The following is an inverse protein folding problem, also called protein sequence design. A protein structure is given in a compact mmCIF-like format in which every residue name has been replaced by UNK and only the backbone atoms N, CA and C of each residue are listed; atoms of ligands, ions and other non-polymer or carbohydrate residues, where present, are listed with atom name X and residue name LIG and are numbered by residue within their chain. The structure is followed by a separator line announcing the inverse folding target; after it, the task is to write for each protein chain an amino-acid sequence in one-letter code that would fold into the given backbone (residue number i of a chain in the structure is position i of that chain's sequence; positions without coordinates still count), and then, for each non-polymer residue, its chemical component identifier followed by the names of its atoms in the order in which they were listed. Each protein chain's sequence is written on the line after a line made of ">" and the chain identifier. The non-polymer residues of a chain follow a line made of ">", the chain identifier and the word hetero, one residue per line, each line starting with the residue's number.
data_IF_790055799219
#
_entry.id   IF_790055799219
#
_cell.length_a   1.000
_cell.length_b   1.000
_cell.length_c   1.000
_cell.angle_alpha   90.00
_cell.angle_beta   90.00
_cell.angle_gamma   90.00
#
_symmetry.space_group_name_H-M   'P 1'
#
loop_
_entity.id
_entity.type
_entity.pdbx_description
1 polymer ?
#
# COMPACT_ATOMS: atom_id res chain seq x y z
N UNK A 1 33.70 -2.33 -0.10
CA UNK A 1 32.76 -1.10 0.94
C UNK A 1 32.62 0.01 0.17
N UNK A 2 31.63 0.72 -0.05
CA UNK A 2 31.76 1.96 -0.27
C UNK A 2 31.51 2.92 0.78
N UNK A 3 32.68 4.14 0.88
CA UNK A 3 32.84 4.41 2.11
C UNK A 3 31.57 5.57 2.14
N UNK A 4 30.86 6.23 3.46
CA UNK A 4 30.04 7.00 3.70
C UNK A 4 29.85 8.33 2.76
N UNK A 5 30.87 8.48 2.62
CA UNK A 5 31.28 10.20 1.49
C UNK A 5 31.35 9.80 0.36
N UNK A 6 31.71 8.13 -0.07
CA UNK A 6 31.13 8.57 -1.70
C UNK A 6 29.40 8.05 -1.77
N UNK A 7 28.96 7.62 -0.69
CA UNK A 7 27.16 7.54 -0.89
C UNK A 7 26.45 8.97 -1.23
N UNK A 8 27.22 9.78 -0.80
CA UNK A 8 26.27 11.20 -0.85
C UNK A 8 26.74 11.71 -1.76
N UNK A 9 27.98 11.56 -2.80
CA UNK A 9 28.17 11.94 -3.79
C UNK A 9 27.24 11.39 -5.30
N UNK A 10 26.70 10.77 -4.63
CA UNK A 10 25.66 10.72 -6.00
C UNK A 10 23.79 10.92 -5.84
N UNK A 11 24.09 11.48 -4.48
CA UNK A 11 23.05 12.18 -4.10
C UNK A 11 23.29 13.74 -3.87
N UNK A 12 22.27 14.19 -3.96
CA UNK A 12 22.45 15.59 -3.10
C UNK A 12 21.76 16.64 -1.79
N UNK A 13 21.15 15.53 -1.48
CA UNK A 13 20.63 15.37 -0.07
C UNK A 13 20.61 13.94 0.68
N UNK A 14 19.87 13.48 1.30
CA UNK A 14 19.10 12.62 2.14
C UNK A 14 17.76 12.48 1.77
N UNK A 15 17.02 13.36 1.56
CA UNK A 15 15.68 13.49 0.94
C UNK A 15 15.53 13.22 -0.59
N UNK A 16 16.84 13.61 -1.03
CA UNK A 16 16.99 12.97 -2.89
C UNK A 16 17.07 10.90 -2.87
N UNK A 17 17.86 10.83 -1.90
CA UNK A 17 18.08 9.51 -2.15
C UNK A 17 17.05 8.92 -1.79
N UNK A 18 16.13 9.17 -0.44
CA UNK A 18 15.23 8.24 -0.01
C UNK A 18 13.65 8.71 -1.46
N UNK A 19 13.81 9.88 -2.31
CA UNK A 19 13.28 10.01 -3.42
C UNK A 19 13.47 9.02 -4.00
N UNK A 20 14.49 9.34 -4.60
CA UNK A 20 14.99 7.62 -5.93
C UNK A 20 14.72 6.61 -5.26
N UNK A 21 14.70 6.06 -3.94
CA UNK A 21 14.44 4.49 -3.14
C UNK A 21 12.81 4.53 -3.71
N UNK A 22 12.29 5.46 -3.40
CA UNK A 22 10.87 4.93 -3.49
C UNK A 22 10.23 5.51 -5.14
N UNK A 23 11.03 6.00 -5.80
CA UNK A 23 10.78 6.16 -6.94
C UNK A 23 11.06 4.68 -7.98
N UNK A 24 12.23 3.66 -7.18
CA UNK A 24 12.40 2.44 -7.47
C UNK A 24 11.38 1.43 -6.98
N UNK A 25 10.73 1.52 -5.89
CA UNK A 25 10.07 1.26 -5.26
C UNK A 25 8.87 1.25 -6.01
N UNK A 26 8.43 1.94 -6.41
CA UNK A 26 7.33 2.12 -7.63
C UNK A 26 7.62 1.61 -8.71
N UNK A 27 8.44 1.44 -9.25
CA UNK A 27 8.75 0.81 -10.52
C UNK A 27 9.04 -0.62 -10.24
N UNK A 28 9.37 -1.14 -8.94
CA UNK A 28 8.93 -2.61 -9.16
C UNK A 28 7.52 -3.22 -8.94
N UNK A 29 6.72 -1.86 -7.94
CA UNK A 29 5.28 -1.94 -7.65
C UNK A 29 4.75 -2.06 -9.45
N UNK A 30 4.79 -1.23 -10.74
CA UNK A 30 4.17 -0.96 -11.66
C UNK A 30 4.91 -2.17 -12.49
N UNK A 31 5.92 -3.58 -12.46
CA UNK A 31 6.05 -4.38 -13.43
C UNK A 31 5.48 -5.46 -12.24
N UNK A 32 4.48 -5.40 -11.12
CA UNK A 32 4.14 -6.36 -10.37
C UNK A 32 2.37 -6.25 -10.98
N UNK A 33 1.98 -4.83 -11.14
CA UNK A 33 0.53 -4.83 -11.37
C UNK A 33 0.64 -4.31 -13.09
N UNK A 34 1.00 -3.90 -13.79
CA UNK A 34 0.66 -3.37 -15.01
C UNK A 34 0.08 -4.90 -15.85
N UNK A 35 0.79 -5.94 -15.51
CA UNK A 35 0.02 -7.09 -16.22
C UNK A 35 -1.25 -7.22 -15.98
N UNK A 36 -1.72 -7.47 -14.37
CA UNK A 36 -3.00 -7.04 -13.91
C UNK A 36 -3.70 -6.08 -14.83
N UNK A 37 -3.41 -5.10 -14.63
CA UNK A 37 -4.16 -4.15 -15.48
C UNK A 37 -4.37 -4.11 -16.21
N UNK A 38 -3.65 -4.37 -17.71
CA UNK A 38 -3.63 -4.48 -18.97
C UNK A 38 -4.42 -6.29 -19.54
N UNK A 39 -4.37 -6.75 -18.94
CA UNK A 39 -5.21 -8.05 -19.00
C UNK A 39 -6.45 -7.81 -19.36
N UNK A 40 -6.58 -8.47 -20.77
CA UNK A 40 -8.01 -8.00 -21.68
C UNK A 40 -9.04 -9.34 -21.07
N UNK A 41 -8.31 -10.89 -20.62
CA UNK A 41 -9.23 -11.81 -19.92
C UNK A 41 -9.85 -11.12 -19.29
N UNK A 42 -9.47 -10.59 -17.65
CA UNK A 42 -10.12 -10.08 -16.63
C UNK A 42 -11.21 -9.23 -16.62
N UNK A 43 -12.29 -8.99 -15.75
CA UNK A 43 -13.48 -7.80 -15.18
C UNK A 43 -12.56 -7.00 -14.15
N UNK A 44 -13.02 -5.92 -13.94
CA UNK A 44 -12.74 -5.14 -13.01
C UNK A 44 -12.33 -5.60 -12.08
N UNK A 45 -13.64 -6.15 -11.44
CA UNK A 45 -13.60 -6.06 -9.82
C UNK A 45 -12.39 -7.43 -9.90
N UNK A 46 -12.41 -8.26 -10.31
CA UNK A 46 -10.75 -9.24 -10.70
C UNK A 46 -9.62 -8.55 -10.55
N UNK A 47 -9.73 -7.33 -11.28
CA UNK A 47 -8.15 -6.76 -11.81
C UNK A 47 -8.53 -5.50 -9.97
N UNK A 48 -9.32 -5.26 -9.67
CA UNK A 48 -9.30 -4.22 -8.35
C UNK A 48 -8.79 -5.60 -7.52
N UNK A 49 -9.75 -6.56 -7.29
CA UNK A 49 -9.04 -7.58 -6.31
C UNK A 49 -7.62 -8.15 -6.58
N UNK A 50 -7.28 -8.38 -7.39
CA UNK A 50 -5.92 -8.95 -7.93
C UNK A 50 -4.51 -7.71 -7.50
N UNK A 51 -4.91 -6.54 -7.68
CA UNK A 51 -4.43 -5.25 -7.94
C UNK A 51 -3.94 -5.22 -6.25
N UNK A 52 -4.80 -5.03 -5.19
CA UNK A 52 -4.76 -4.87 -4.00
C UNK A 52 -3.91 -6.62 -3.59
N UNK A 53 -4.31 -7.40 -3.55
CA UNK A 53 -4.07 -8.45 -2.91
C UNK A 53 -2.56 -8.67 -3.69
N UNK A 54 -2.20 -8.60 -4.67
CA UNK A 54 -0.58 -8.75 -4.81
C UNK A 54 0.44 -7.14 -3.88
N UNK A 55 -0.32 -5.78 -3.80
CA UNK A 55 0.18 -4.79 -2.75
C UNK A 55 0.27 -5.88 -1.69
N UNK A 56 -0.46 -5.86 -1.33
CA UNK A 56 -0.53 -6.83 0.62
C UNK A 56 0.33 -7.84 0.51
N UNK A 57 0.40 -8.79 -0.39
CA UNK A 57 1.22 -9.88 -0.46
C UNK A 57 2.76 -9.48 -0.52
N UNK A 58 2.56 -8.13 -1.23
CA UNK A 58 4.33 -7.90 -1.68
C UNK A 58 4.85 -7.03 -0.53
N UNK A 59 4.07 -6.41 0.26
CA UNK A 59 4.70 -6.29 1.59
C UNK A 59 4.86 -6.99 2.29
N UNK A 60 3.70 -7.93 2.32
CA UNK A 60 3.85 -9.30 3.34
C UNK A 60 5.19 -9.91 3.57
N UNK A 61 5.50 -9.95 2.31
CA UNK A 61 6.41 -11.01 1.81
C UNK A 61 7.90 -10.20 2.72
N UNK A 62 8.40 -8.82 2.05
CA UNK A 62 9.05 -7.79 2.46
C UNK A 62 8.92 -7.31 3.69
N UNK A 63 8.10 -7.97 5.02
CA UNK A 63 7.27 -7.24 6.06
C UNK A 63 9.02 -6.47 7.25
N UNK A 64 9.97 -7.09 6.95
CA UNK A 64 10.79 -6.69 7.83
C UNK A 64 11.31 -5.25 7.39
N UNK A 65 11.64 -5.52 6.16
CA UNK A 65 11.98 -4.30 5.40
C UNK A 65 10.65 -3.01 5.14
N UNK A 66 9.61 -3.68 4.96
CA UNK A 66 8.07 -2.73 5.32
C UNK A 66 8.54 -1.65 6.47
N UNK A 67 8.86 -2.77 7.73
CA UNK A 67 8.41 -2.00 8.94
C UNK A 67 9.69 -1.57 9.53
N UNK A 68 10.39 -1.58 9.12
CA UNK A 68 11.96 -0.69 8.68
C UNK A 68 11.56 0.70 7.92
N UNK A 69 10.93 0.43 6.93
CA UNK A 69 10.75 1.60 6.33
C UNK A 69 9.65 2.89 6.95
N UNK A 70 7.91 2.06 7.92
CA UNK A 70 7.53 2.68 8.30
C UNK A 70 7.77 3.37 9.72
N UNK A 71 9.09 2.81 10.44
CA UNK A 71 9.73 3.47 11.36
C UNK A 71 9.92 4.66 10.84
N UNK A 72 10.98 4.97 10.31
CA UNK A 72 11.68 5.93 9.38
C UNK A 72 10.52 7.18 9.10
N UNK A 73 9.61 6.41 8.14
CA UNK A 73 8.46 7.19 7.70
C UNK A 73 7.78 8.00 8.36
N UNK A 74 7.19 7.33 9.28
CA UNK A 74 6.06 8.17 10.67
C UNK A 74 7.40 9.06 10.93
N UNK A 75 8.12 8.76 11.47
CA UNK A 75 8.95 10.10 12.45
C UNK A 75 8.50 11.35 12.10
N UNK A 76 8.36 12.07 13.13
CA UNK A 76 7.77 13.71 12.64
C UNK A 76 8.66 14.42 11.63
N UNK A 77 10.38 14.45 11.95
CA UNK A 77 11.08 14.80 11.17
C UNK A 77 10.81 14.67 9.34
N UNK A 78 10.01 13.46 9.03
CA UNK A 78 10.01 12.92 7.89
C UNK A 78 8.79 13.86 7.37
N UNK A 79 7.52 14.28 7.79
CA UNK A 79 6.35 14.87 7.44
C UNK A 79 6.35 15.31 6.30
N UNK A 80 7.03 16.39 5.98
CA UNK A 80 7.54 16.89 4.66
C UNK A 80 7.55 15.98 3.40
N UNK A 81 9.04 15.38 3.79
CA UNK A 81 9.09 14.02 2.73
C UNK A 81 7.78 13.32 2.48
N UNK A 82 7.39 12.60 3.83
CA UNK A 82 6.03 12.02 3.16
C UNK A 82 4.96 12.76 2.20
N UNK A 83 4.67 13.37 2.61
CA UNK A 83 3.89 14.43 1.71
C UNK A 83 3.86 14.57 0.49
N UNK A 84 5.19 15.07 -0.11
CA UNK A 84 6.40 15.35 -1.38
C UNK A 84 5.64 13.43 -1.81
N UNK A 85 6.13 12.48 -1.69
CA UNK A 85 6.13 11.19 -1.87
C UNK A 85 5.03 10.44 -2.07
N UNK A 86 3.65 11.11 -1.00
CA UNK A 86 2.14 10.70 -1.51
C UNK A 86 1.75 11.18 -2.63
N UNK A 87 2.25 12.87 -2.48
CA UNK A 87 1.77 13.34 -4.12
C UNK A 87 1.93 12.55 -5.27
N UNK A 88 3.72 12.02 -5.46
CA UNK A 88 4.26 11.60 -6.47
C UNK A 88 3.44 10.47 -6.29
N UNK A 89 2.76 9.14 -5.57
CA UNK A 89 2.54 8.08 -5.29
C UNK A 89 0.88 8.15 -6.40
N UNK A 90 0.58 9.56 -5.32
CA UNK A 90 -1.02 9.58 -6.14
C UNK A 90 -1.22 9.73 -7.88
N UNK A 91 0.37 10.85 -8.52
CA UNK A 91 0.47 10.82 -10.05
C UNK A 91 0.37 9.68 -10.58
N UNK A 92 0.94 8.54 -9.94
CA UNK A 92 1.26 7.63 -10.38
C UNK A 92 0.40 6.66 -10.84
N UNK A 93 -0.38 5.96 -9.24
CA UNK A 93 -1.09 5.36 -9.57
C UNK A 93 -2.37 5.39 -10.10
N UNK A 94 -2.90 6.79 -10.10
CA UNK A 94 -4.60 7.44 -10.18
C UNK A 94 -4.83 7.04 -11.78
N UNK A 95 -3.64 7.14 -12.55
CA UNK A 95 -4.29 6.84 -14.03
C UNK A 95 -4.82 5.12 -14.08
N UNK A 96 -3.99 4.10 -13.74
CA UNK A 96 -4.19 2.88 -13.73
C UNK A 96 -5.30 2.43 -12.71
N UNK A 97 -5.75 3.13 -11.84
CA UNK A 97 -6.59 3.00 -10.67
C UNK A 97 -8.10 3.28 -11.72
N UNK A 98 -8.08 4.33 -12.42
CA UNK A 98 -9.14 5.54 -13.48
C UNK A 98 -9.32 4.42 -14.62
N UNK A 99 -8.38 3.69 -14.92
CA UNK A 99 -8.32 2.58 -15.89
C UNK A 99 -9.51 1.38 -15.42
N UNK A 100 -8.97 0.73 -14.25
CA UNK A 100 -9.98 -0.46 -13.87
C UNK A 100 -11.35 0.23 -13.83
N UNK A 101 -11.22 1.28 -13.09
CA UNK A 101 -12.42 1.84 -12.42
C UNK A 101 -13.57 2.16 -13.78
N UNK A 102 -12.93 2.74 -15.02
CA UNK A 102 -13.59 3.36 -16.37
C UNK A 102 -14.21 1.90 -16.84
N UNK A 103 -13.41 0.70 -17.09
CA UNK A 103 -13.75 -0.56 -17.06
C UNK A 103 -14.67 -1.34 -16.35
N UNK A 104 -14.92 -1.06 -15.07
CA UNK A 104 -15.79 -1.74 -14.33
C UNK A 104 -16.91 -0.92 -14.54
N UNK A 105 -17.43 0.20 -15.13
CA UNK A 105 -18.30 1.16 -15.02
C UNK A 105 -18.94 0.70 -16.68
N UNK A 106 -18.27 0.49 -17.79
CA UNK A 106 -18.41 -0.07 -19.44
C UNK A 106 -19.23 -1.37 -18.75
N UNK A 107 -18.28 -1.96 -17.90
CA UNK A 107 -18.96 -3.65 -17.31
C UNK A 107 -20.03 -3.56 -16.70
N UNK A 108 -20.62 -2.14 -16.31
CA UNK A 108 -21.58 -2.28 -15.32
C UNK A 108 -21.59 -2.99 -13.92
N UNK A 109 -20.46 -3.10 -13.51
CA UNK A 109 -20.19 -3.69 -12.01
C UNK A 109 -19.91 -2.65 -11.11
N UNK A 110 -19.33 -1.38 -11.40
CA UNK A 110 -19.02 -0.44 -10.83
C UNK A 110 -20.11 1.31 -11.42
N UNK A 111 -20.10 1.98 -10.40
CA UNK A 111 -21.20 2.82 -10.42
C UNK A 111 -21.19 4.35 -10.02
N UNK A 112 -19.80 4.50 -9.90
CA UNK A 112 -19.03 6.33 -10.06
C UNK A 112 -19.25 7.11 -10.35
N UNK A 113 -19.59 8.07 -10.02
CA UNK A 113 -19.90 9.45 -10.94
C UNK A 113 -19.17 10.29 -11.76
N UNK A 114 -17.56 10.13 -10.52
CA UNK A 114 -16.61 10.78 -10.70
C UNK A 114 -15.16 9.61 -10.77
N UNK A 115 -14.74 8.81 -12.23
CA UNK A 115 -14.19 8.03 -12.45
C UNK A 115 -12.42 8.84 -12.60
N UNK A 116 -12.38 9.57 -13.22
CA UNK A 116 -11.53 10.04 -13.09
C UNK A 116 -10.85 11.37 -11.92
N UNK A 117 -11.83 10.82 -10.71
CA UNK A 117 -11.28 11.40 -9.53
C UNK A 117 -11.17 10.15 -8.24
N UNK A 118 -11.87 9.00 -8.67
CA UNK A 118 -12.22 7.96 -7.74
C UNK A 118 -10.55 7.29 -7.43
N UNK A 119 -9.55 7.11 -8.37
CA UNK A 119 -8.27 6.69 -8.24
C UNK A 119 -7.14 7.25 -6.94
N UNK A 120 -8.11 9.22 -6.90
CA UNK A 120 -7.19 10.38 -5.73
C UNK A 120 -7.89 9.40 -4.54
N UNK A 121 -9.33 9.27 -4.63
CA UNK A 121 -9.64 9.36 -2.89
C UNK A 121 -9.61 7.51 -2.69
N UNK A 122 -9.17 6.78 -3.71
CA UNK A 122 -8.87 5.48 -3.18
C UNK A 122 -7.32 5.81 -2.58
N UNK A 123 -6.04 5.64 -3.46
CA UNK A 123 -4.92 6.44 -2.92
C UNK A 123 -5.13 7.35 -1.40
N UNK A 124 -6.18 7.74 -1.61
CA UNK A 124 -6.22 8.91 -0.11
C UNK A 124 -6.54 7.90 1.16
N UNK A 125 -7.55 6.91 0.77
CA UNK A 125 -8.26 5.71 1.89
C UNK A 125 -6.62 5.25 2.67
N UNK A 126 -5.87 4.45 1.49
CA UNK A 126 -4.57 3.67 1.75
C UNK A 126 -3.59 4.63 2.61
N UNK A 127 -3.53 6.00 2.04
CA UNK A 127 -2.33 6.30 3.08
C UNK A 127 -3.25 6.98 4.53
N UNK A 128 -4.38 6.81 4.98
CA UNK A 128 -5.09 7.43 5.91
C UNK A 128 -4.58 5.73 6.52
N UNK A 129 -5.01 4.43 6.24
CA UNK A 129 -4.69 3.50 6.25
C UNK A 129 -3.03 2.90 7.21
N UNK A 130 -2.81 3.45 5.97
CA UNK A 130 -1.48 3.09 6.67
C UNK A 130 -0.69 4.02 8.20
N UNK A 131 -1.42 5.28 7.71
CA UNK A 131 -1.38 6.09 9.29
C UNK A 131 -2.10 5.65 10.31
N UNK A 132 -2.92 5.32 10.37
CA UNK A 132 -3.97 4.70 11.34
C UNK A 132 -3.59 3.87 11.83
N UNK A 133 -2.64 2.43 11.10
CA UNK A 133 -1.91 1.04 11.54
C UNK A 133 -0.44 1.10 11.80
N UNK A 134 -0.07 2.97 11.53
CA UNK A 134 1.90 2.10 11.72
C UNK A 134 1.72 2.67 13.41
N UNK A 135 1.09 2.92 14.69
CA UNK A 135 1.30 2.89 15.43
C UNK A 135 1.25 1.48 16.42
N UNK A 136 0.06 0.68 15.97
CA UNK A 136 -0.36 -0.51 16.02
C UNK A 136 0.98 -1.00 15.46
N UNK A 137 1.21 -1.24 14.48
CA UNK A 137 2.04 -2.09 13.91
C UNK A 137 3.68 -2.25 14.50
N UNK A 138 3.97 -0.90 15.02
CA UNK A 138 5.34 -0.52 15.18
C UNK A 138 5.57 -0.86 16.70
N UNK A 139 4.45 -0.54 17.59
CA UNK A 139 4.43 -0.76 19.14
C UNK A 139 4.82 -2.09 19.59
N UNK A 140 6.22 -2.13 20.85
CA UNK A 140 6.67 -2.66 21.16
C UNK A 140 5.54 -3.38 22.29
N UNK A 141 4.84 -2.83 22.75
CA UNK A 141 3.86 -3.23 23.56
C UNK A 141 2.66 -3.73 22.63
N UNK A 142 2.32 -5.17 23.52
CA UNK A 142 1.21 -5.72 22.66
C UNK A 142 -0.21 -5.46 23.78
N UNK A 143 -1.92 -5.30 23.46
CA UNK A 143 -2.42 -5.42 23.74
C UNK A 143 -3.60 -6.30 23.60
N UNK A 144 -4.24 -7.32 23.63
CA UNK A 144 -5.20 -8.32 23.32
C UNK A 144 -5.60 -7.70 22.29
N UNK A 145 -6.31 -6.14 22.59
CA UNK A 145 -7.13 -5.30 21.70
C UNK A 145 -7.02 -5.17 20.40
N UNK A 146 -5.47 -4.88 20.45
CA UNK A 146 -4.42 -4.72 18.56
C UNK A 146 -5.10 -5.31 17.82
N UNK A 147 -5.05 -6.59 17.79
CA UNK A 147 -5.97 -7.56 16.60
C UNK A 147 -6.94 -7.19 16.30
N UNK A 148 -8.34 -7.14 16.87
CA UNK A 148 -9.30 -6.66 16.77
C UNK A 148 -9.61 -5.25 16.37
N UNK A 149 -8.65 -3.98 16.73
CA UNK A 149 -8.61 -2.63 16.46
C UNK A 149 -7.78 -3.12 14.94
N UNK A 150 -6.86 -3.63 14.88
CA UNK A 150 -6.11 -3.57 13.20
C UNK A 150 -7.41 -4.26 11.97
N UNK A 151 -8.28 -5.19 12.42
CA UNK A 151 -9.28 -5.49 11.70
C UNK A 151 -10.25 -4.76 11.24
N UNK A 152 -10.61 -3.96 12.85
CA UNK A 152 -12.07 -2.70 12.73
C UNK A 152 -11.26 -1.71 11.15
N UNK A 153 -10.03 -1.18 11.43
CA UNK A 153 -9.34 -0.12 10.60
C UNK A 153 -9.76 -0.50 9.03
N UNK A 154 -9.28 -1.76 8.99
CA UNK A 154 -8.69 -2.62 7.24
C UNK A 154 -9.99 -2.87 7.40
N UNK A 155 -11.38 -3.20 8.04
CA UNK A 155 -12.68 -3.73 7.19
C UNK A 155 -13.17 -2.61 7.07
N UNK A 156 -13.17 -1.72 7.74
CA UNK A 156 -13.19 -0.02 7.16
C UNK A 156 -13.19 0.54 6.51
N UNK A 157 -12.08 0.22 5.89
CA UNK A 157 -11.40 1.10 4.95
C UNK A 157 -11.91 0.17 3.58
N UNK A 158 -11.84 -0.94 3.63
CA UNK A 158 -12.57 -1.80 2.38
C UNK A 158 -13.94 -1.90 2.02
N UNK A 159 -14.62 -1.18 3.19
CA UNK A 159 -16.16 -1.02 3.15
C UNK A 159 -16.18 0.74 2.09
N UNK A 160 -15.11 1.22 2.42
CA UNK A 160 -14.96 2.19 2.33
C UNK A 160 -14.64 2.68 0.76
N UNK A 161 -13.91 1.57 0.20
CA UNK A 161 -13.49 2.01 -0.99
C UNK A 161 -14.19 1.24 -2.44
N UNK A 162 -15.48 -0.26 -1.45
CA UNK A 162 -16.33 -0.44 -1.81
C UNK A 162 -17.47 0.58 -2.95
N UNK A 163 -17.67 1.86 -1.43
CA UNK A 163 -18.41 2.91 -1.49
C UNK A 163 -17.93 3.86 -2.51
N UNK A 164 -16.88 4.43 -2.30
CA UNK A 164 -16.15 5.06 -3.65
C UNK A 164 -16.30 4.78 -4.88
N UNK A 165 -16.02 3.12 -4.91
CA UNK A 165 -16.43 2.58 -5.74
C UNK A 165 -17.83 2.46 -6.63
N UNK A 166 -18.51 2.11 -5.93
CA UNK A 166 -19.85 2.29 -6.34
C UNK A 166 -20.22 0.61 -6.24
N UNK A 167 -18.83 -0.15 -5.97
CA UNK A 167 -19.29 -1.38 -5.86
C UNK A 167 -20.03 -2.64 -5.17
N UNK A 168 -20.93 -3.18 -5.56
CA UNK A 168 -21.25 -4.65 -4.40
C UNK A 168 -20.76 -4.71 -2.92
N UNK A 169 -21.25 -4.87 -2.10
CA UNK A 169 -20.87 -5.03 -0.77
C UNK A 169 -20.07 -6.05 -0.23
N UNK A 170 -18.76 -6.32 0.05
CA UNK A 170 -18.43 -7.68 0.24
C UNK A 170 -17.69 -8.19 -1.12
N UNK A 171 -17.42 -7.45 -2.14
CA UNK A 171 -17.07 -7.71 -3.20
C UNK A 171 -15.30 -7.53 -3.48
N UNK A 172 -14.44 -7.00 -2.25
CA UNK A 172 -13.45 -6.61 -2.26
C UNK A 172 -13.37 -7.47 -0.73
N UNK A 173 -12.60 -8.52 -1.27
CA UNK A 173 -11.86 -9.02 -0.25
C UNK A 173 -10.42 -8.43 0.25
N UNK A 174 -9.97 -8.53 1.48
CA UNK A 174 -9.15 -7.79 2.28
C UNK A 174 -8.13 -9.15 2.59
N UNK A 175 -7.20 -8.26 3.18
CA UNK A 175 -6.06 -9.30 4.08
C UNK A 175 -6.68 -9.75 5.32
N UNK A 176 -6.43 -11.36 5.56
CA UNK A 176 -6.99 -11.75 6.25
C UNK A 176 -6.51 -12.00 7.53
N UNK A 177 -7.57 -12.07 8.58
CA UNK A 177 -7.14 -11.95 10.26
C UNK A 177 -5.65 -12.72 10.08
N UNK A 178 -5.65 -13.93 9.65
CA UNK A 178 -4.13 -14.40 9.76
C UNK A 178 -2.78 -13.82 9.61
N UNK A 179 -3.19 -13.22 8.36
CA UNK A 179 -1.98 -12.14 7.27
C UNK A 179 -2.27 -10.63 8.42
N UNK A 180 -2.88 -10.27 9.11
CA UNK A 180 -2.78 -9.15 9.66
C UNK A 180 -2.35 -9.44 11.40
N UNK A 181 -2.84 -11.23 11.65
CA UNK A 181 -2.07 -11.03 13.13
C UNK A 181 -0.25 -11.13 12.90
N UNK A 182 0.10 -11.32 11.36
CA UNK A 182 1.57 -11.77 11.36
C UNK A 182 1.96 -9.98 11.45
N UNK A 183 1.43 -8.70 10.97
CA UNK A 183 1.81 -7.49 11.53
C UNK A 183 2.49 -7.46 13.07
N UNK A 184 1.64 -7.98 13.67
CA UNK A 184 1.50 -7.56 14.60
C UNK A 184 2.70 -8.63 15.56
N UNK A 185 3.06 -9.58 15.26
CA UNK A 185 4.44 -10.08 15.34
C UNK A 185 5.85 -9.74 15.45
N UNK A 186 5.99 -8.77 16.99
CA UNK A 186 7.63 -8.53 16.50
C UNK A 186 8.77 -9.04 16.19
N UNK A 187 9.57 -8.08 15.32
CA UNK A 187 10.55 -8.56 14.37
C UNK A 187 11.80 -9.91 15.15
N UNK A 188 11.80 -9.29 16.11
CA UNK A 188 12.35 -10.45 16.87
C UNK A 188 12.23 -12.21 17.24
N UNK A 189 10.85 -11.90 17.04
CA UNK A 189 10.12 -13.37 17.30
C UNK A 189 10.08 -14.29 15.62
N UNK A 190 10.50 -13.69 14.80
CA UNK A 190 10.72 -14.23 13.13
C UNK A 190 11.47 -14.87 13.32
N UNK A 191 11.43 -16.33 13.03
CA UNK A 191 12.77 -17.58 12.81
C UNK A 191 13.34 -17.01 11.62
N UNK A 192 14.56 -16.89 11.68
CA UNK A 192 15.36 -17.08 9.65
C UNK A 192 14.34 -18.12 9.58
N UNK A 193 13.74 -18.31 8.63
CA UNK A 193 13.28 -18.82 7.26
C UNK A 193 14.46 -18.40 6.25
N UNK A 194 15.65 -18.82 6.92
CA UNK A 194 16.57 -19.01 5.38
C UNK A 194 16.23 -19.53 4.49
N UNK A 195 16.16 -18.86 2.76
CA UNK A 195 15.71 -20.06 1.86
C UNK A 195 17.20 -19.56 1.16
N UNK A 196 17.46 -21.05 0.47
CA UNK A 196 18.88 -21.58 0.41
C UNK A 196 20.03 -20.49 -0.58
#
# INVERSE_FOLDING_TARGET
>A
QISSGAFYHYFDSKPALLLALVERMGDQVEQLVLPIIHDPTLCALDKLQRFFTTLDHGKLAHKRLVLAYLRVWYADENAILRHKLYIVRVKRFTPWLEEIIRQGIEEGVLTNPYPDQAGRVIISLFEDLGSATAELILSEERSPDDLPRLERIVAATADALERVLGAPAGCLQYTSREELSQWLVPPSLQKEEQEP
#
